data_IF_579795669928
#
_entry.id   IF_579795669928
#
_cell.length_a   1.000
_cell.length_b   1.000
_cell.length_c   1.000
_cell.angle_alpha   90.00
_cell.angle_beta   90.00
_cell.angle_gamma   90.00
#
_symmetry.space_group_name_H-M   'P 1'
#
loop_
_entity.id
_entity.type
_entity.pdbx_description
1 polymer ?
#
# COMPACT_ATOMS: atom_id res chain seq x y z
N UNK A 1 -4.12 18.98 30.57
CA UNK A 1 -2.54 19.29 29.55
C UNK A 1 -1.84 18.72 30.79
N UNK A 2 -1.50 19.39 31.91
CA UNK A 2 -0.66 18.44 32.96
C UNK A 2 -0.32 16.84 32.75
N UNK A 3 -1.66 16.06 32.92
CA UNK A 3 -1.23 14.66 33.20
C UNK A 3 -0.85 14.07 31.71
N UNK A 4 -1.28 14.96 30.86
CA UNK A 4 -1.37 13.85 29.33
C UNK A 4 0.47 14.21 29.58
N UNK A 5 0.95 15.31 29.50
CA UNK A 5 2.20 15.53 29.44
C UNK A 5 3.41 14.50 30.21
N UNK A 6 2.89 14.35 31.22
CA UNK A 6 3.04 13.28 32.21
C UNK A 6 3.14 11.65 32.09
N UNK A 7 1.84 11.54 31.45
CA UNK A 7 1.35 10.05 30.84
C UNK A 7 2.52 9.73 29.49
N UNK A 8 2.44 10.76 28.89
CA UNK A 8 3.51 11.11 27.60
C UNK A 8 4.94 10.69 27.51
N UNK A 9 5.52 11.34 28.83
CA UNK A 9 6.77 11.61 29.31
C UNK A 9 6.85 10.39 29.98
N UNK A 10 6.55 9.46 30.66
CA UNK A 10 6.41 8.40 31.24
C UNK A 10 6.34 7.09 29.85
N UNK A 11 5.64 7.34 29.03
CA UNK A 11 5.67 5.92 28.06
C UNK A 11 6.82 6.38 27.20
N UNK A 12 7.26 7.37 27.06
CA UNK A 12 8.69 7.94 25.92
C UNK A 12 9.62 7.05 27.01
N UNK A 13 9.91 8.15 27.79
CA UNK A 13 11.24 7.67 28.68
C UNK A 13 11.03 6.04 29.14
N UNK A 14 10.41 5.34 28.90
CA UNK A 14 11.15 4.00 28.52
C UNK A 14 11.53 2.99 28.00
N UNK A 15 12.47 2.16 28.38
CA UNK A 15 14.00 1.85 27.86
C UNK A 15 13.15 1.03 26.41
N UNK A 16 12.02 0.42 26.37
CA UNK A 16 11.57 -0.85 25.24
C UNK A 16 11.15 0.39 24.66
N UNK A 17 9.85 1.05 24.62
CA UNK A 17 9.21 1.97 23.78
C UNK A 17 10.28 3.15 23.25
N UNK A 18 11.47 3.44 23.42
CA UNK A 18 12.33 4.17 22.85
C UNK A 18 13.20 3.43 22.05
N UNK A 19 13.87 2.49 22.57
CA UNK A 19 14.17 1.40 21.57
C UNK A 19 13.18 0.83 19.95
N UNK A 20 11.65 0.48 20.07
CA UNK A 20 11.03 0.32 20.00
C UNK A 20 10.89 1.62 18.64
N UNK A 21 10.46 2.84 19.12
CA UNK A 21 10.65 3.92 18.00
C UNK A 21 11.77 4.09 17.11
N UNK A 22 13.07 3.76 17.93
CA UNK A 22 14.25 3.75 17.22
C UNK A 22 14.22 2.57 16.02
N UNK A 23 13.83 1.67 16.35
CA UNK A 23 13.70 0.21 15.56
C UNK A 23 12.58 0.92 14.22
N UNK A 24 11.54 1.71 14.74
CA UNK A 24 10.40 2.03 13.63
C UNK A 24 11.21 3.09 12.69
N UNK A 25 12.11 3.89 13.08
CA UNK A 25 13.19 4.83 12.08
C UNK A 25 13.66 4.15 11.69
N UNK A 26 14.59 2.96 12.21
CA UNK A 26 15.70 2.37 11.31
C UNK A 26 14.90 1.94 9.74
N UNK A 27 13.79 1.07 10.67
CA UNK A 27 13.06 0.26 9.42
C UNK A 27 12.45 1.38 8.15
N UNK A 28 12.12 2.34 8.08
CA UNK A 28 11.89 3.41 7.41
C UNK A 28 12.81 3.89 6.74
N UNK A 29 14.14 4.05 7.04
CA UNK A 29 15.26 4.35 6.07
C UNK A 29 15.78 3.39 5.38
N UNK A 30 15.68 2.03 6.23
CA UNK A 30 15.45 1.08 5.32
C UNK A 30 15.02 -0.07 4.42
N UNK A 31 13.66 0.15 4.47
CA UNK A 31 12.69 0.17 3.78
C UNK A 31 12.41 1.54 2.24
N UNK A 32 13.15 2.32 2.69
CA UNK A 32 13.06 3.43 1.92
C UNK A 32 14.55 3.01 0.44
N UNK A 33 15.15 2.16 1.14
CA UNK A 33 17.07 2.39 0.76
C UNK A 33 16.82 0.82 -0.14
N UNK A 34 16.53 -0.05 0.26
CA UNK A 34 16.01 -1.98 -0.33
C UNK A 34 15.59 -1.43 -1.64
N UNK A 35 14.34 -0.99 -2.07
CA UNK A 35 14.14 -0.88 -3.53
C UNK A 35 15.48 -0.76 -4.24
N UNK A 36 16.05 0.22 -3.89
CA UNK A 36 17.20 0.67 -4.71
C UNK A 36 18.28 -0.29 -5.25
N UNK A 37 18.71 -1.52 -4.14
CA UNK A 37 19.16 -2.30 -4.54
C UNK A 37 18.86 -3.25 -5.37
N UNK A 38 17.58 -3.40 -5.98
CA UNK A 38 17.19 -4.35 -6.75
C UNK A 38 17.28 -3.61 -8.36
N UNK A 39 17.45 -2.13 -8.58
CA UNK A 39 17.68 -1.73 -9.92
C UNK A 39 19.19 -2.07 -9.80
N UNK A 40 18.54 -2.89 -11.40
CA UNK A 40 20.15 -3.07 -12.20
C UNK A 40 19.56 -2.65 -13.85
N UNK A 41 21.00 -2.43 -14.38
CA UNK A 41 20.92 -2.50 -15.69
C UNK A 41 22.60 -2.99 -16.40
N UNK A 42 22.21 -3.72 -17.47
CA UNK A 42 23.36 -3.82 -18.00
C UNK A 42 23.50 -2.89 -19.04
N UNK A 43 24.91 -2.29 -19.06
CA UNK A 43 25.29 -1.07 -20.14
C UNK A 43 26.52 -2.12 -21.10
N UNK A 44 26.68 -1.64 -22.23
CA UNK A 44 27.95 -1.85 -23.51
C UNK A 44 28.51 -1.15 -23.05
N UNK A 45 29.86 -1.53 -22.80
CA UNK A 45 31.15 0.05 -23.46
C UNK A 45 31.71 -0.03 -23.90
N UNK A 46 32.14 1.55 -24.52
CA UNK A 46 33.02 1.69 -25.93
C UNK A 46 33.96 0.57 -26.50
N UNK A 47 34.39 -0.31 -26.02
CA UNK A 47 34.89 -1.75 -26.11
C UNK A 47 33.95 -2.51 -26.88
N UNK A 48 32.25 -2.36 -26.58
CA UNK A 48 31.45 -3.67 -26.93
C UNK A 48 31.49 -4.85 -25.74
N UNK A 49 32.02 -4.49 -24.45
CA UNK A 49 31.42 -5.60 -23.37
C UNK A 49 30.74 -5.35 -22.34
N UNK A 50 29.75 -5.93 -22.36
CA UNK A 50 28.74 -5.41 -21.51
C UNK A 50 29.27 -5.74 -19.58
N UNK A 51 28.74 -4.37 -19.06
CA UNK A 51 28.61 -4.85 -17.56
C UNK A 51 27.54 -4.71 -17.12
N UNK A 52 27.59 -5.12 -15.45
CA UNK A 52 25.86 -4.65 -15.14
C UNK A 52 26.15 -3.24 -14.52
N UNK A 53 25.85 -2.59 -14.08
CA UNK A 53 25.01 -1.63 -13.06
C UNK A 53 24.00 -1.97 -12.19
N UNK A 54 24.43 -1.88 -11.13
CA UNK A 54 23.27 -1.59 -10.06
C UNK A 54 23.10 -0.59 -9.08
N UNK A 55 22.02 -0.78 -8.06
CA UNK A 55 21.58 0.19 -7.07
C UNK A 55 21.63 2.12 -8.17
N UNK A 56 22.29 3.16 -6.70
CA UNK A 56 22.03 3.94 -7.55
C UNK A 56 22.51 4.55 -8.74
N UNK A 57 23.50 3.88 -9.22
CA UNK A 57 23.85 4.22 -10.69
C UNK A 57 22.90 3.43 -11.26
N UNK A 58 22.55 2.24 -11.43
CA UNK A 58 21.21 1.94 -12.37
C UNK A 58 20.20 2.83 -12.15
N UNK A 59 19.60 3.73 -10.97
CA UNK A 59 18.67 4.63 -11.11
C UNK A 59 19.20 6.00 -11.42
N UNK A 60 20.40 6.10 -11.67
CA UNK A 60 21.02 7.42 -12.29
C UNK A 60 20.40 7.36 -13.72
N UNK A 61 20.76 5.96 -14.16
CA UNK A 61 20.98 5.45 -15.53
C UNK A 61 19.44 6.18 -16.65
N UNK A 62 18.32 5.69 -15.58
CA UNK A 62 17.43 5.60 -15.88
C UNK A 62 16.72 6.89 -15.89
N UNK A 63 17.27 7.64 -15.02
CA UNK A 63 16.66 9.23 -14.68
C UNK A 63 17.12 9.98 -15.55
N UNK A 64 18.50 9.98 -15.97
CA UNK A 64 18.57 10.48 -17.43
C UNK A 64 17.92 10.86 -18.27
N UNK A 65 17.44 9.59 -18.65
CA UNK A 65 16.32 9.35 -19.88
C UNK A 65 14.40 9.72 -19.43
N UNK A 66 14.73 10.66 -18.59
CA UNK A 66 12.98 11.00 -18.20
C UNK A 66 13.16 12.29 -18.97
N UNK A 67 14.14 12.87 -19.74
CA UNK A 67 13.48 14.21 -19.95
C UNK A 67 12.54 13.58 -21.53
N UNK A 68 13.48 12.56 -21.95
CA UNK A 68 12.10 11.51 -23.33
C UNK A 68 10.65 11.00 -22.51
N UNK A 69 10.58 10.95 -21.18
CA UNK A 69 9.13 10.55 -20.84
C UNK A 69 8.26 11.61 -20.46
N UNK A 70 7.40 11.43 -20.81
CA UNK A 70 5.79 12.67 -20.42
C UNK A 70 4.95 12.33 -20.76
N UNK A 71 3.87 12.60 -21.54
CA UNK A 71 2.94 12.10 -22.41
C UNK A 71 2.84 11.20 -22.38
N UNK A 72 2.16 10.10 -22.41
CA UNK A 72 1.78 8.71 -23.08
C UNK A 72 0.98 8.97 -24.20
N UNK A 73 1.49 9.50 -25.14
CA UNK A 73 0.80 9.59 -26.82
C UNK A 73 0.95 8.30 -27.57
N UNK A 74 -0.46 7.93 -28.09
CA UNK A 74 -0.09 7.02 -29.31
C UNK A 74 1.04 6.76 -29.93
N UNK A 75 1.62 8.19 -30.57
CA UNK A 75 2.88 8.19 -31.23
C UNK A 75 4.20 7.39 -30.93
N UNK A 76 3.90 7.53 -28.74
CA UNK A 76 5.01 6.82 -28.76
C UNK A 76 5.04 5.95 -28.14
N UNK A 77 3.56 5.08 -28.39
CA UNK A 77 3.20 4.09 -28.19
C UNK A 77 3.25 2.40 -28.89
N UNK A 78 2.87 3.63 -30.24
CA UNK A 78 3.65 3.00 -31.43
C UNK A 78 5.16 2.46 -31.75
N UNK A 79 5.47 3.92 -31.41
CA UNK A 79 7.41 3.75 -31.63
C UNK A 79 7.71 2.84 -30.68
N UNK A 80 7.39 2.63 -29.42
CA UNK A 80 7.75 1.31 -28.48
C UNK A 80 6.81 0.04 -29.04
N UNK A 81 5.73 -0.42 -29.96
CA UNK A 81 5.56 -1.33 -30.18
C UNK A 81 6.71 -1.80 -31.45
N UNK A 82 6.85 -1.05 -32.41
CA UNK A 82 7.50 -0.87 -33.41
C UNK A 82 8.89 -1.44 -32.74
N UNK A 83 9.72 -0.96 -32.08
CA UNK A 83 11.18 -1.07 -31.35
C UNK A 83 10.84 -2.75 -30.79
N UNK A 84 10.00 -3.03 -30.34
CA UNK A 84 10.05 -4.02 -29.45
C UNK A 84 9.73 -5.37 -30.72
N UNK A 85 8.87 -5.08 -31.99
CA UNK A 85 8.68 -6.10 -33.06
C UNK A 85 9.77 -6.24 -33.63
N UNK A 86 10.36 -5.23 -34.31
CA UNK A 86 12.04 -5.19 -34.53
C UNK A 86 12.55 -6.11 -34.17
N UNK A 87 12.89 -5.80 -32.86
CA UNK A 87 13.65 -6.79 -31.55
C UNK A 87 13.37 -8.28 -31.54
N UNK A 88 11.75 -8.86 -31.45
CA UNK A 88 11.55 -9.76 -31.26
C UNK A 88 11.74 -10.82 -32.71
N UNK A 89 11.83 -10.11 -34.04
CA UNK A 89 12.21 -10.27 -35.33
C UNK A 89 13.58 -10.68 -35.02
N UNK A 90 14.17 -9.78 -35.02
CA UNK A 90 15.32 -9.91 -35.04
C UNK A 90 16.54 -11.16 -34.17
N UNK A 91 15.95 -11.34 -33.26
CA UNK A 91 16.05 -12.52 -32.12
C UNK A 91 15.76 -13.49 -32.43
N UNK A 92 14.06 -13.46 -33.57
CA UNK A 92 13.56 -15.32 -33.37
C UNK A 92 13.00 -15.18 -31.99
N UNK A 93 12.60 -14.48 -31.12
CA UNK A 93 12.16 -14.68 -29.93
C UNK A 93 10.23 -14.57 -29.76
N UNK A 94 9.70 -15.33 -29.45
CA UNK A 94 8.48 -15.40 -29.58
C UNK A 94 8.06 -14.80 -27.99
N UNK A 95 8.61 -15.01 -26.46
CA UNK A 95 8.71 -14.51 -25.53
C UNK A 95 10.10 -13.56 -24.86
N UNK A 96 10.66 -13.31 -26.00
CA UNK A 96 11.93 -12.69 -24.82
C UNK A 96 13.08 -12.82 -24.47
N UNK A 97 13.24 -14.49 -24.51
CA UNK A 97 14.38 -15.34 -23.62
C UNK A 97 15.53 -15.28 -24.71
N UNK A 98 15.15 -15.08 -26.11
CA UNK A 98 16.17 -15.14 -26.79
C UNK A 98 17.64 -13.76 -26.83
N UNK A 99 16.51 -12.91 -26.39
CA UNK A 99 16.97 -11.14 -26.88
C UNK A 99 18.45 -11.14 -25.12
N UNK A 100 19.72 -11.19 -25.96
CA UNK A 100 20.50 -10.69 -24.92
C UNK A 100 20.55 -9.53 -23.69
N UNK A 101 20.53 -10.13 -22.72
CA UNK A 101 20.53 -8.75 -21.80
C UNK A 101 20.86 -6.94 -22.15
N UNK A 102 21.88 -7.11 -22.45
CA UNK A 102 22.54 -5.81 -23.01
C UNK A 102 21.96 -4.81 -23.88
N UNK A 103 21.46 -5.96 -24.96
CA UNK A 103 20.12 -5.32 -26.10
C UNK A 103 18.52 -5.29 -25.39
N UNK A 104 18.17 -5.86 -24.73
CA UNK A 104 17.04 -5.67 -23.75
C UNK A 104 17.59 -4.32 -23.07
N UNK A 105 18.52 -4.01 -22.44
CA UNK A 105 18.57 -3.04 -21.54
C UNK A 105 18.92 -1.39 -22.84
N UNK A 106 19.86 -2.11 -23.69
CA UNK A 106 19.95 -0.85 -24.10
C UNK A 106 18.61 -0.16 -25.19
N UNK A 107 17.73 -1.44 -25.47
CA UNK A 107 16.59 -0.57 -26.54
C UNK A 107 15.09 -1.08 -26.03
N UNK A 108 14.85 -1.99 -25.29
CA UNK A 108 13.42 -2.56 -24.87
C UNK A 108 13.49 -1.98 -23.36
N UNK A 109 14.02 -1.65 -22.77
CA UNK A 109 13.82 -1.87 -20.68
C UNK A 109 13.02 -0.94 -20.53
N UNK A 110 13.24 0.74 -21.58
CA UNK A 110 12.82 1.65 -21.44
C UNK A 110 11.21 1.47 -21.89
N UNK A 111 11.13 0.76 -22.70
CA UNK A 111 9.18 1.10 -23.50
C UNK A 111 8.68 -0.42 -22.93
N UNK A 112 9.32 -0.76 -21.65
CA UNK A 112 8.41 -2.15 -21.06
C UNK A 112 7.40 -1.39 -20.43
N UNK A 113 6.74 -0.32 -19.69
CA UNK A 113 5.71 0.37 -18.87
C UNK A 113 4.86 0.33 -20.46
N UNK A 114 5.10 0.85 -21.78
CA UNK A 114 4.04 1.55 -22.45
C UNK A 114 3.71 -0.28 -22.93
N UNK A 115 4.41 -0.89 -23.56
CA UNK A 115 3.82 -2.53 -24.16
C UNK A 115 3.70 -3.11 -22.92
N UNK A 116 3.32 -3.10 -21.25
CA UNK A 116 2.37 -3.69 -20.58
C UNK A 116 1.63 -3.15 -20.81
N UNK A 117 1.18 -1.52 -20.84
CA UNK A 117 -0.10 -1.57 -20.67
C UNK A 117 -0.84 -1.42 -22.49
N UNK A 118 -0.30 -1.62 -23.13
CA UNK A 118 -0.69 -2.07 -24.97
C UNK A 118 -1.61 -3.19 -24.57
N UNK A 119 -0.40 -4.58 -24.42
CA UNK A 119 -0.88 -5.81 -24.12
C UNK A 119 -2.06 -5.65 -23.65
N UNK A 120 -2.10 -4.88 -22.01
CA UNK A 120 -3.51 -4.75 -21.04
C UNK A 120 -4.78 -3.97 -21.76
N UNK A 121 -4.68 -2.96 -22.80
CA UNK A 121 -5.38 -2.78 -23.21
C UNK A 121 -6.14 -3.41 -24.03
N UNK A 122 -5.75 -3.89 -25.00
CA UNK A 122 -6.03 -5.14 -26.31
C UNK A 122 -5.86 -6.20 -25.46
N UNK A 123 -6.30 -6.70 -24.47
CA UNK A 123 -6.22 -8.36 -23.85
C UNK A 123 -7.88 -8.72 -24.28
N UNK A 124 -7.66 -9.83 -24.62
CA UNK A 124 -8.88 -10.56 -25.17
C UNK A 124 -10.39 -10.14 -24.24
N UNK A 125 -11.74 -10.04 -24.79
CA UNK A 125 -12.83 -9.53 -23.71
C UNK A 125 -13.43 -10.32 -22.71
N UNK A 126 -13.12 -12.06 -23.67
CA UNK A 126 -13.65 -13.07 -22.56
C UNK A 126 -12.49 -13.80 -21.60
N UNK A 127 -11.68 -14.15 -22.46
CA UNK A 127 -10.29 -14.49 -21.89
C UNK A 127 -9.66 -13.78 -20.95
N UNK A 128 -9.49 -12.31 -21.02
CA UNK A 128 -8.43 -11.53 -20.97
C UNK A 128 -7.07 -12.10 -20.95
N UNK A 129 -6.93 -12.47 -21.75
CA UNK A 129 -5.66 -12.89 -22.39
C UNK A 129 -5.27 -12.00 -22.73
N UNK A 130 -3.61 -11.52 -22.63
CA UNK A 130 -2.84 -10.20 -23.67
C UNK A 130 -2.91 -11.02 -24.77
N UNK A 131 -2.11 -10.36 -26.05
CA UNK A 131 -1.36 -10.68 -26.99
C UNK A 131 -0.03 -10.75 -27.10
N UNK A 132 0.36 -11.67 -27.58
CA UNK A 132 2.11 -11.55 -27.78
C UNK A 132 2.41 -9.81 -28.61
N UNK A 133 3.71 -9.81 -28.48
CA UNK A 133 4.33 -8.80 -28.52
C UNK A 133 4.33 -8.77 -29.91
N UNK A 134 4.70 -10.24 -31.23
CA UNK A 134 4.23 -9.85 -32.17
C UNK A 134 2.92 -9.93 -33.13
N UNK A 135 1.92 -10.25 -32.38
CA UNK A 135 0.48 -10.13 -32.56
C UNK A 135 -0.27 -9.03 -32.21
N UNK A 136 0.83 -7.94 -32.34
CA UNK A 136 0.49 -6.41 -31.85
C UNK A 136 -0.17 -5.91 -32.88
N UNK A 137 -1.23 -5.22 -33.02
CA UNK A 137 -1.78 -4.38 -34.97
C UNK A 137 -1.26 -3.00 -34.28
N UNK A 138 -0.26 -2.56 -34.86
CA UNK A 138 0.69 -1.31 -35.20
C UNK A 138 -0.73 -0.18 -35.15
N UNK A 139 -1.37 -0.70 -36.02
CA UNK A 139 -2.21 0.38 -36.88
C UNK A 139 -3.82 0.71 -35.53
N UNK A 140 -3.62 -0.13 -34.42
CA UNK A 140 -5.01 -0.44 -33.86
C UNK A 140 -4.37 0.42 -32.69
N UNK A 141 -3.23 1.01 -32.75
CA UNK A 141 -2.51 1.43 -30.88
C UNK A 141 -2.95 2.90 -31.05
N UNK A 142 -3.69 3.59 -32.44
CA UNK A 142 -4.25 5.14 -32.33
C UNK A 142 -5.22 4.79 -31.08
N UNK A 143 -6.31 3.94 -31.41
CA UNK A 143 -7.16 3.45 -30.57
C UNK A 143 -6.90 3.07 -29.09
N UNK A 144 -5.84 3.09 -28.75
CA UNK A 144 -5.37 2.63 -27.34
C UNK A 144 -6.30 3.24 -26.02
N UNK A 145 -6.30 4.82 -25.96
CA UNK A 145 -7.18 5.38 -25.37
C UNK A 145 -8.96 5.13 -25.18
N UNK A 146 -9.37 5.20 -26.80
CA UNK A 146 -10.66 4.49 -26.61
C UNK A 146 -10.98 2.83 -26.28
N UNK A 147 -9.81 2.09 -26.25
CA UNK A 147 -9.76 0.80 -25.53
C UNK A 147 -10.22 0.76 -24.42
N UNK A 148 -9.78 1.35 -23.84
CA UNK A 148 -9.08 1.56 -22.28
C UNK A 148 -10.70 1.42 -21.65
N UNK A 149 -12.13 1.89 -22.18
CA UNK A 149 -13.53 1.96 -20.77
C UNK A 149 -13.85 0.52 -21.68
N UNK A 150 -13.51 -0.26 -22.52
CA UNK A 150 -13.84 -1.20 -23.21
C UNK A 150 -13.23 -2.46 -22.89
N UNK A 151 -12.02 -2.79 -22.12
CA UNK A 151 -11.41 -2.63 -21.10
C UNK A 151 -11.94 -3.03 -19.82
N UNK A 152 -12.07 -2.50 -19.12
CA UNK A 152 -12.77 -2.07 -18.10
C UNK A 152 -14.20 -2.71 -18.14
N UNK A 153 -14.78 -2.46 -19.00
CA UNK A 153 -16.35 -3.06 -19.08
C UNK A 153 -15.82 -4.71 -19.07
N UNK A 154 -15.22 -5.16 -19.90
CA UNK A 154 -14.51 -6.56 -19.54
C UNK A 154 -14.05 -7.09 -18.79
N UNK A 155 -13.05 -6.29 -17.67
CA UNK A 155 -12.50 -7.27 -16.44
C UNK A 155 -13.89 -6.94 -15.87
N UNK A 156 -14.61 -5.84 -15.76
CA UNK A 156 -15.50 -5.88 -14.49
C UNK A 156 -16.40 -6.97 -15.03
N UNK A 157 -17.11 -7.20 -16.12
CA UNK A 157 -17.76 -8.59 -16.35
C UNK A 157 -17.16 -10.05 -16.20
N UNK A 158 -15.82 -9.88 -16.29
CA UNK A 158 -14.72 -11.30 -15.51
C UNK A 158 -15.29 -11.22 -14.23
N UNK A 159 -14.91 -10.12 -13.42
CA UNK A 159 -14.57 -10.13 -11.95
C UNK A 159 -15.83 -9.67 -11.29
N UNK A 160 -17.52 -9.13 -11.92
CA UNK A 160 -18.25 -8.30 -11.00
C UNK A 160 -19.75 -9.14 -12.11
N UNK A 161 -19.77 -10.66 -12.56
CA UNK A 161 -20.10 -11.28 -13.24
C UNK A 161 -21.78 -10.87 -12.96
N UNK A 162 -22.22 -10.72 -11.69
CA UNK A 162 -23.55 -11.00 -11.37
C UNK A 162 -24.28 -9.52 -11.07
N UNK A 163 -23.32 -8.69 -11.28
CA UNK A 163 -23.37 -7.38 -10.24
C UNK A 163 -23.11 -5.92 -11.33
N UNK A 164 -24.25 -5.57 -12.07
CA UNK A 164 -24.50 -4.30 -12.75
C UNK A 164 -23.86 -2.85 -11.90
N UNK A 165 -24.54 -3.11 -10.61
CA UNK A 165 -23.79 -1.84 -9.96
C UNK A 165 -22.81 -1.54 -9.89
N UNK A 166 -21.56 -2.55 -9.50
CA UNK A 166 -20.43 -2.45 -9.42
C UNK A 166 -19.43 -1.99 -10.47
N UNK A 167 -20.02 -2.37 -11.89
CA UNK A 167 -19.53 -1.88 -13.09
C UNK A 167 -20.01 -0.45 -13.00
N UNK A 168 -21.13 -0.16 -13.08
CA UNK A 168 -21.94 1.43 -12.61
C UNK A 168 -20.88 2.29 -11.62
N UNK A 169 -20.39 1.54 -10.53
CA UNK A 169 -19.30 2.50 -10.00
C UNK A 169 -18.14 2.32 -10.31
N UNK A 170 -18.00 1.05 -11.23
CA UNK A 170 -16.48 1.42 -11.33
C UNK A 170 -15.88 1.98 -12.67
N UNK A 171 -17.02 2.63 -13.73
CA UNK A 171 -17.04 3.95 -14.74
C UNK A 171 -17.17 4.89 -14.02
N UNK A 172 -17.84 5.20 -13.22
CA UNK A 172 -18.08 6.55 -12.72
C UNK A 172 -16.48 6.94 -11.66
N UNK A 173 -15.95 6.13 -11.30
CA UNK A 173 -14.98 6.64 -10.56
C UNK A 173 -13.42 6.48 -11.61
N UNK A 174 -13.24 5.66 -12.78
CA UNK A 174 -12.93 5.64 -13.81
C UNK A 174 -12.77 7.03 -14.60
N UNK A 175 -14.58 7.58 -15.08
CA UNK A 175 -14.74 8.36 -15.97
C UNK A 175 -13.46 10.04 -15.26
N UNK A 176 -13.19 9.95 -13.92
CA UNK A 176 -12.93 11.01 -13.26
C UNK A 176 -11.11 10.90 -13.43
N UNK A 177 -10.28 9.81 -14.62
CA UNK A 177 -8.90 9.07 -14.45
C UNK A 177 -8.86 10.38 -15.76
N UNK A 178 -7.59 11.29 -15.36
CA UNK A 178 -6.54 11.91 -16.46
C UNK A 178 -6.03 11.59 -17.28
N UNK A 179 -7.13 11.18 -18.85
CA UNK A 179 -5.81 11.04 -20.10
C UNK A 179 -5.57 12.07 -20.53
N UNK A 180 -4.46 12.74 -21.08
CA UNK A 180 -3.86 10.84 -21.42
C UNK A 180 -2.78 10.99 -20.20
N UNK A 181 -2.69 9.76 -20.08
CA UNK A 181 -1.39 9.09 -19.04
C UNK A 181 -0.10 9.54 -19.13
N UNK A 182 0.93 9.69 -17.54
CA UNK A 182 2.18 10.09 -17.52
C UNK A 182 2.71 9.22 -17.01
N UNK A 183 4.11 9.42 -17.90
CA UNK A 183 4.92 8.36 -17.72
C UNK A 183 6.61 9.22 -16.90
N UNK A 184 7.02 8.58 -16.42
CA UNK A 184 8.40 9.24 -15.75
C UNK A 184 9.30 8.06 -14.93
N UNK A 185 9.92 7.77 -15.19
CA UNK A 185 10.98 6.73 -14.48
C UNK A 185 11.03 7.43 -13.11
N UNK A 186 10.80 6.53 -12.25
CA UNK A 186 10.93 6.66 -10.58
C UNK A 186 10.76 5.66 -10.06
N UNK A 187 9.71 6.05 -8.28
CA UNK A 187 9.41 4.77 -7.42
C UNK A 187 8.46 3.50 -8.19
N UNK A 188 8.92 2.47 -8.24
CA UNK A 188 8.49 1.48 -9.13
C UNK A 188 7.37 1.12 -8.15
N UNK A 189 6.19 -0.17 -8.89
CA UNK A 189 5.71 -0.61 -8.06
C UNK A 189 6.43 -1.88 -6.74
N UNK A 190 7.61 -2.24 -7.02
CA UNK A 190 8.69 -2.41 -5.59
C UNK A 190 8.63 -1.82 -4.78
N UNK A 191 9.02 -0.58 -4.83
CA UNK A 191 9.09 0.95 -3.82
C UNK A 191 7.77 0.71 -2.70
N UNK A 192 6.06 0.64 -3.52
CA UNK A 192 5.90 0.71 -3.40
C UNK A 192 4.80 -0.61 -2.61
N UNK A 193 5.39 -2.03 -2.32
CA UNK A 193 5.25 -2.95 -1.67
C UNK A 193 5.57 -2.86 -0.23
N UNK A 194 7.51 -2.22 -0.66
CA UNK A 194 8.10 -1.81 0.52
C UNK A 194 7.81 -0.74 1.54
N UNK A 195 6.57 0.11 1.19
CA UNK A 195 5.92 1.04 1.88
C UNK A 195 4.89 0.12 2.44
N UNK A 196 3.91 -0.59 1.91
CA UNK A 196 2.86 -1.37 2.54
C UNK A 196 3.83 -1.98 3.51
N UNK A 197 4.89 -3.08 3.23
CA UNK A 197 5.87 -4.15 4.41
C UNK A 197 5.99 -3.10 5.57
N UNK A 198 6.44 -1.69 5.42
CA UNK A 198 6.96 -1.05 6.42
C UNK A 198 5.38 -0.68 7.54
N UNK A 199 4.42 -0.42 6.70
CA UNK A 199 3.13 0.10 7.33
C UNK A 199 2.74 -0.97 8.44
N UNK A 200 2.57 -2.30 8.02
CA UNK A 200 2.69 -3.43 8.48
C UNK A 200 3.64 -3.76 9.64
N UNK A 201 4.88 -3.04 9.28
CA UNK A 201 6.25 -3.57 10.32
C UNK A 201 5.94 -2.53 11.59
N UNK A 202 5.67 -1.11 11.23
CA UNK A 202 5.21 -0.32 12.42
C UNK A 202 4.01 -0.64 12.81
N UNK A 203 3.15 -0.81 12.72
CA UNK A 203 1.73 -1.51 13.05
C UNK A 203 1.79 -2.86 14.10
N UNK A 204 2.95 -3.75 13.67
CA UNK A 204 3.34 -4.77 15.05
C UNK A 204 4.25 -4.24 15.78
N UNK A 205 4.64 -3.35 15.49
CA UNK A 205 6.17 -2.39 16.93
C UNK A 205 4.70 -1.66 18.02
N UNK A 206 4.07 -0.63 16.63
CA UNK A 206 3.00 0.21 17.63
C UNK A 206 1.71 -0.51 18.36
N UNK A 207 1.84 -1.98 18.19
CA UNK A 207 0.53 -2.80 18.62
C UNK A 207 1.63 -3.51 20.07
N UNK A 208 2.99 -3.75 20.40
CA UNK A 208 3.59 -3.86 21.22
C UNK A 208 4.03 -2.73 22.10
N UNK A 209 4.23 -1.56 21.36
CA UNK A 209 4.16 -0.35 22.68
C UNK A 209 2.53 -0.21 23.32
N UNK A 210 1.59 -0.12 22.46
CA UNK A 210 -0.17 -0.29 23.42
C UNK A 210 -0.44 -1.48 23.93
N UNK A 211 -0.04 -1.97 23.80
CA UNK A 211 -0.63 -3.38 24.25
C UNK A 211 -0.27 -3.66 26.16
N UNK A 212 1.01 -2.84 26.38
CA UNK A 212 1.45 -2.62 27.51
C UNK A 212 1.00 -1.01 28.51
N UNK A 213 0.07 -0.52 28.00
CA UNK A 213 -0.41 0.30 28.57
C UNK A 213 -1.71 0.29 29.82
N UNK A 214 -2.49 -0.40 29.58
CA UNK A 214 -3.08 -0.80 30.80
C UNK A 214 -2.27 -2.12 31.21
N UNK A 215 -2.25 -2.92 30.62
CA UNK A 215 -1.61 -4.12 31.43
C UNK A 215 -0.54 -4.35 32.36
N UNK A 216 0.73 -3.26 31.89
CA UNK A 216 1.62 -2.80 32.82
C UNK A 216 1.56 -2.42 34.03
N UNK A 217 0.38 -1.58 34.05
CA UNK A 217 -0.23 -1.00 35.43
C UNK A 217 -0.88 -2.39 35.83
N UNK A 218 -1.80 -3.47 35.65
CA UNK A 218 -2.35 -4.20 36.49
C UNK A 218 -0.94 -5.12 36.69
N UNK A 219 -0.11 -5.59 36.46
CA UNK A 219 1.11 -6.18 36.80
C UNK A 219 2.46 -5.19 37.67
N UNK A 220 2.33 -4.26 37.72
CA UNK A 220 2.78 -3.57 38.84
C UNK A 220 1.64 -2.91 40.04
N UNK A 221 0.51 -3.42 39.87
CA UNK A 221 -0.48 -2.86 40.99
C UNK A 221 -0.11 -1.42 41.09
N UNK A 222 0.06 -0.77 40.07
CA UNK A 222 -0.41 1.41 40.36
C UNK A 222 -1.18 1.34 39.70
N UNK A 223 -2.61 0.41 39.04
CA UNK A 223 -3.47 0.78 38.74
C UNK A 223 -4.33 0.64 40.16
N UNK A 224 -4.28 -0.13 41.48
CA UNK A 224 -4.96 0.13 42.83
C UNK A 224 -4.64 1.73 43.10
N UNK A 225 -3.06 1.92 42.78
CA UNK A 225 -3.04 3.56 43.53
C UNK A 225 -3.72 4.66 42.55
N UNK A 226 -3.40 4.38 41.43
CA UNK A 226 -4.01 5.41 40.50
C UNK A 226 -5.72 5.18 40.50
N UNK A 227 -6.19 4.53 41.25
CA UNK A 227 -7.73 4.38 41.16
C UNK A 227 -8.01 5.04 42.47
N UNK A 228 -7.54 5.35 43.48
CA UNK A 228 -7.78 5.67 45.13
C UNK A 228 -7.27 7.41 44.87
N UNK A 229 -7.15 7.87 43.66
CA UNK A 229 -6.78 9.25 42.97
C UNK A 229 -8.44 10.09 42.57
N UNK A 230 -8.89 11.33 42.65
CA UNK A 230 -9.96 11.73 42.19
C UNK A 230 -10.41 11.58 40.71
N UNK A 231 -9.09 11.21 39.89
CA UNK A 231 -9.23 11.53 38.27
C UNK A 231 -8.80 10.07 38.13
N UNK A 232 -8.64 8.97 39.05
CA UNK A 232 -8.09 7.39 38.81
C UNK A 232 -9.06 6.64 37.88
N UNK A 233 -9.84 6.98 37.37
CA UNK A 233 -11.38 6.24 36.78
C UNK A 233 -11.80 6.99 35.12
N UNK A 234 -11.92 6.60 34.66
CA UNK A 234 -12.66 7.51 33.06
C UNK A 234 -11.59 8.47 32.68
N UNK A 235 -11.14 9.75 33.92
CA UNK A 235 -10.11 10.50 32.84
C UNK A 235 -9.05 9.97 32.86
N UNK A 236 -8.25 9.09 33.99
CA UNK A 236 -7.04 8.67 33.42
C UNK A 236 -7.20 8.11 32.21
N UNK A 237 -8.04 6.95 32.22
CA UNK A 237 -8.29 5.92 30.99
C UNK A 237 -8.20 6.64 29.70
N UNK A 238 -8.70 8.03 29.64
CA UNK A 238 -9.00 8.86 28.66
C UNK A 238 -7.45 9.16 27.82
N UNK A 239 -7.14 9.81 29.27
CA UNK A 239 -5.39 10.32 29.08
C UNK A 239 -4.42 9.27 28.24
N UNK A 240 -4.77 8.20 29.13
CA UNK A 240 -3.88 7.01 28.43
C UNK A 240 -3.93 6.56 27.30
N UNK A 241 -5.65 6.58 26.86
CA UNK A 241 -5.70 6.21 24.99
C UNK A 241 -5.10 7.43 24.28
N UNK A 242 -5.27 8.79 24.90
CA UNK A 242 -4.66 9.78 24.50
C UNK A 242 -3.22 10.02 23.91
N UNK A 243 -2.69 9.55 25.07
CA UNK A 243 -0.69 9.53 25.34
C UNK A 243 -0.62 8.57 23.72
N UNK A 244 -1.45 7.20 24.15
CA UNK A 244 -1.10 6.15 22.93
C UNK A 244 -1.02 6.59 21.59
N UNK A 245 -2.30 7.23 21.25
CA UNK A 245 -2.50 7.82 20.16
C UNK A 245 -1.71 8.73 19.38
N UNK A 246 -1.33 9.67 20.39
CA UNK A 246 -0.41 10.91 20.11
C UNK A 246 1.13 10.27 19.49
N UNK A 247 1.79 9.49 20.63
CA UNK A 247 2.68 8.63 20.51
C UNK A 247 2.99 7.78 19.17
N UNK A 248 2.37 7.02 18.97
CA UNK A 248 2.00 5.46 17.71
C UNK A 248 1.60 6.46 16.63
N UNK A 249 0.59 7.14 16.78
CA UNK A 249 0.28 7.95 15.35
C UNK A 249 1.46 9.16 14.94
N UNK A 250 1.88 9.97 15.60
CA UNK A 250 3.32 10.80 15.11
C UNK A 250 4.30 9.80 14.72
N UNK A 251 4.30 8.69 15.30
CA UNK A 251 5.59 7.99 15.17
C UNK A 251 5.12 7.42 13.85
N UNK A 252 4.12 6.96 13.41
CA UNK A 252 3.83 6.43 11.94
C UNK A 252 4.05 7.37 10.87
N UNK A 253 3.54 8.62 11.18
CA UNK A 253 3.50 9.60 10.59
C UNK A 253 4.64 10.24 10.28
N UNK A 254 5.53 10.19 11.14
CA UNK A 254 7.26 10.63 10.46
C UNK A 254 7.99 9.67 10.41
N UNK A 255 7.85 8.45 10.34
CA UNK A 255 8.57 7.38 9.51
C UNK A 255 7.81 7.24 8.25
N UNK A 256 6.60 6.75 8.26
CA UNK A 256 5.79 7.22 6.99
C UNK A 256 6.24 8.59 5.94
N UNK A 257 6.53 9.96 6.55
CA UNK A 257 6.94 10.78 5.44
C UNK A 257 8.59 10.66 5.30
N UNK A 258 8.95 10.31 6.41
CA UNK A 258 10.56 9.91 6.02
C UNK A 258 11.04 9.22 4.86
N UNK A 259 10.25 8.02 4.51
CA UNK A 259 10.03 6.54 3.82
C UNK A 259 9.72 7.28 2.80
N UNK A 260 8.32 8.29 2.35
CA UNK A 260 8.49 9.04 0.91
C UNK A 260 9.46 10.25 0.60
N UNK A 261 10.09 10.92 1.56
CA UNK A 261 10.87 11.88 0.95
C UNK A 261 12.23 11.10 0.73
N UNK A 262 12.98 9.82 1.21
CA UNK A 262 13.63 9.11 1.07
C UNK A 262 13.88 8.50 -0.29
N UNK A 263 12.16 7.67 -0.81
CA UNK A 263 12.39 6.91 -1.45
C UNK A 263 12.18 8.31 -2.97
N UNK A 264 11.73 8.98 -2.93
CA UNK A 264 11.31 10.47 -3.69
C UNK A 264 13.45 10.99 -4.19
N UNK A 265 13.77 11.14 -2.70
CA UNK A 265 15.17 11.23 -3.07
C UNK A 265 16.14 10.23 -3.96
N UNK A 266 15.65 9.76 -3.64
CA UNK A 266 16.75 8.54 -4.09
C UNK A 266 16.21 8.37 -5.63
N UNK A 267 14.80 7.79 -6.23
CA UNK A 267 14.58 7.86 -7.58
C UNK A 267 14.04 8.82 -7.91
N UNK A 268 14.31 10.12 -7.52
CA UNK A 268 14.06 11.42 -7.99
C UNK A 268 12.22 11.80 -8.41
N UNK A 269 12.46 12.89 -8.27
CA UNK A 269 11.20 13.79 -8.00
C UNK A 269 10.04 13.32 -9.04
N UNK A 270 10.36 13.42 -10.07
CA UNK A 270 9.72 13.16 -11.41
C UNK A 270 8.82 11.94 -11.43
N UNK A 271 9.32 11.34 -10.95
CA UNK A 271 8.66 9.57 -10.73
C UNK A 271 7.37 10.11 -10.01
N UNK A 272 7.03 10.86 -9.35
CA UNK A 272 5.93 10.79 -8.52
C UNK A 272 4.80 11.44 -9.31
N UNK A 273 5.15 12.49 -10.68
CA UNK A 273 4.11 12.74 -11.63
C UNK A 273 3.41 11.56 -12.54
N UNK A 274 3.97 10.38 -12.41
CA UNK A 274 3.49 9.36 -13.12
C UNK A 274 1.82 8.38 -12.42
N UNK A 275 1.24 8.59 -13.80
CA UNK A 275 0.12 7.91 -13.37
C UNK A 275 0.26 6.65 -12.85
N UNK A 276 -0.72 6.31 -11.94
CA UNK A 276 -0.55 4.96 -11.47
C UNK A 276 -1.32 3.99 -12.40
N UNK A 277 -1.72 4.02 -13.03
CA UNK A 277 -2.36 3.17 -14.52
C UNK A 277 -0.99 2.60 -14.88
N UNK A 278 0.27 3.59 -15.56
CA UNK A 278 1.28 2.71 -15.97
C UNK A 278 1.87 2.03 -15.29
N UNK A 279 1.77 1.83 -13.76
CA UNK A 279 2.71 1.05 -13.12
C UNK A 279 1.85 -0.30 -13.02
N UNK A 280 0.54 0.09 -12.03
CA UNK A 280 -0.34 -1.09 -11.93
C UNK A 280 -1.36 -1.75 -13.00
N UNK A 281 -1.91 -1.43 -13.21
CA UNK A 281 -3.07 -1.78 -14.62
C UNK A 281 -3.39 -0.27 -15.10
N UNK A 282 -3.64 -0.49 -16.48
CA UNK A 282 -4.21 0.86 -17.41
C UNK A 282 -5.68 0.79 -16.91
N UNK A 283 -6.18 0.15 -16.34
CA UNK A 283 -7.95 0.17 -15.78
C UNK A 283 -8.15 0.64 -14.38
N UNK A 284 -7.10 0.84 -13.70
CA UNK A 284 -7.42 1.07 -12.16
C UNK A 284 -8.07 2.29 -12.13
N UNK A 285 -8.55 2.26 -11.25
CA UNK A 285 -10.40 3.23 -10.89
C UNK A 285 -9.32 4.70 -10.63
N UNK A 286 -8.29 4.71 -9.28
CA UNK A 286 -8.34 6.07 -8.73
C UNK A 286 -7.10 6.89 -9.28
N UNK A 287 -7.95 8.07 -9.83
CA UNK A 287 -6.98 8.94 -10.59
C UNK A 287 -5.93 9.61 -9.77
N UNK A 288 -4.86 9.45 -9.63
CA UNK A 288 -4.19 9.03 -8.65
C UNK A 288 -2.55 9.30 -9.85
N UNK A 289 -1.53 10.00 -9.25
CA UNK A 289 -0.11 10.11 -9.62
C UNK A 289 0.06 9.43 -8.07
N UNK A 290 2.00 8.26 -8.68
CA UNK A 290 2.55 8.03 -7.51
C UNK A 290 2.77 8.97 -6.31
N UNK A 291 3.41 9.65 -6.71
CA UNK A 291 3.15 10.92 -5.86
C UNK A 291 1.59 10.81 -4.29
N UNK A 292 0.66 11.34 -5.23
CA UNK A 292 -0.52 11.32 -3.91
C UNK A 292 -0.83 10.07 -3.72
N UNK A 293 -0.77 8.56 -4.59
CA UNK A 293 -1.43 7.81 -4.18
C UNK A 293 0.00 7.13 -2.93
N UNK A 294 1.25 7.81 -2.52
CA UNK A 294 1.56 7.35 -1.50
C UNK A 294 1.34 8.43 -0.19
N UNK A 295 1.03 9.36 -0.35
CA UNK A 295 0.23 9.73 0.51
C UNK A 295 -1.22 9.44 0.99
N UNK A 296 -1.71 9.20 0.19
CA UNK A 296 -3.24 8.13 0.34
C UNK A 296 -2.68 7.32 0.87
N UNK A 297 -1.92 6.32 0.64
CA UNK A 297 -1.55 5.16 1.13
C UNK A 297 -1.32 5.30 2.94
N UNK A 298 -0.44 6.56 2.92
CA UNK A 298 -0.08 6.51 4.45
C UNK A 298 -0.85 7.56 4.96
N UNK A 299 -1.63 7.87 5.08
CA UNK A 299 -3.33 8.71 4.89
C UNK A 299 -3.86 7.67 5.35
N UNK A 300 -4.27 7.12 4.59
CA UNK A 300 -5.42 5.71 4.98
C UNK A 300 -4.78 4.65 5.81
N UNK A 301 -3.52 4.02 5.62
CA UNK A 301 -3.07 3.48 6.53
C UNK A 301 -2.56 4.07 7.65
N UNK A 302 -2.58 5.20 8.23
CA UNK A 302 -2.69 5.65 9.41
C UNK A 302 -4.23 5.66 10.22
N UNK A 303 -5.08 5.54 9.22
CA UNK A 303 -6.43 5.36 9.88
C UNK A 303 -6.93 3.86 10.42
N UNK A 304 -6.85 2.98 9.37
CA UNK A 304 -6.79 1.23 9.65
C UNK A 304 -5.42 1.32 10.86
N UNK A 305 -4.30 1.83 10.52
CA UNK A 305 -3.42 1.46 11.77
C UNK A 305 -3.53 1.97 13.44
N UNK A 306 -4.26 3.64 13.08
CA UNK A 306 -4.90 3.79 15.00
C UNK A 306 -6.34 2.78 15.34
N UNK A 307 -7.30 2.39 14.09
CA UNK A 307 -7.91 1.27 14.48
C UNK A 307 -7.55 0.29 14.94
N UNK A 308 -6.35 -0.23 14.73
CA UNK A 308 -5.52 -1.31 15.33
C UNK A 308 -5.31 -1.02 16.77
N UNK A 309 -4.79 0.20 16.61
CA UNK A 309 -4.49 0.75 17.90
C UNK A 309 -5.35 0.53 19.40
N UNK A 310 -6.54 1.43 18.50
CA UNK A 310 -7.62 1.31 19.26
C UNK A 310 -8.01 -0.23 20.03
N UNK A 311 -8.25 -1.23 18.98
CA UNK A 311 -8.47 -2.47 19.40
C UNK A 311 -7.20 -3.24 20.25
N UNK A 312 -6.06 -2.74 19.89
CA UNK A 312 -5.00 -3.27 20.96
C UNK A 312 -5.31 -2.66 22.02
N UNK A 313 -5.86 -1.42 22.87
CA UNK A 313 -6.08 -0.88 23.80
C UNK A 313 -7.14 -1.67 24.59
N UNK A 314 -8.24 -1.48 23.56
CA UNK A 314 -9.34 -2.70 24.11
C UNK A 314 -8.79 -3.83 24.92
N UNK A 315 -7.81 -4.68 24.00
CA UNK A 315 -7.29 -6.12 24.60
C UNK A 315 -6.46 -5.33 25.73
N UNK A 316 -5.66 -4.52 26.08
CA UNK A 316 -4.95 -4.07 27.10
C UNK A 316 -5.62 -4.27 28.15
N UNK A 317 -6.68 -2.98 28.20
CA UNK A 317 -7.27 -2.83 29.20
C UNK A 317 -8.43 -4.44 29.57
N UNK A 318 -8.82 -5.61 29.02
CA UNK A 318 -9.17 -6.39 29.17
C UNK A 318 -8.46 -7.50 29.65
N UNK A 319 -7.21 -7.48 29.20
CA UNK A 319 -6.34 -8.64 29.53
C UNK A 319 -5.80 -8.68 31.01
N UNK A 320 -5.83 -10.20 31.43
CA UNK A 320 -4.78 -10.00 32.42
C UNK A 320 -3.67 -9.80 33.06
N UNK A 321 -2.42 -9.55 32.19
CA UNK A 321 -0.91 -9.48 31.96
C UNK A 321 -0.54 -9.30 30.64
N UNK A 322 1.04 -8.67 30.99
CA UNK A 322 1.27 -7.98 29.32
C UNK A 322 1.60 -8.89 28.14
N UNK A 323 1.86 -10.15 28.23
CA UNK A 323 2.12 -11.05 27.69
C UNK A 323 1.38 -11.60 26.50
N UNK A 324 -0.55 -11.77 27.45
CA UNK A 324 -1.34 -11.78 26.99
C UNK A 324 -2.26 -10.71 26.24
N UNK A 325 -1.60 -9.77 26.41
CA UNK A 325 -2.34 -8.26 25.86
C UNK A 325 -1.41 -8.45 24.67
N UNK A 326 -0.29 -8.55 24.54
CA UNK A 326 0.84 -8.38 23.44
C UNK A 326 0.44 -9.56 22.48
N UNK A 327 0.17 -10.73 22.77
CA UNK A 327 0.27 -12.16 22.10
C UNK A 327 -1.21 -11.83 21.29
N UNK A 328 -2.56 -11.42 21.85
CA UNK A 328 -3.97 -11.37 21.36
C UNK A 328 -3.82 -10.04 20.68
N UNK A 329 -3.14 -8.80 20.57
CA UNK A 329 -3.33 -7.56 20.04
C UNK A 329 -1.70 -7.98 18.47
N UNK A 330 -1.07 -9.28 18.59
CA UNK A 330 -0.65 -9.28 17.29
C UNK A 330 -1.15 -10.62 17.12
N UNK A 331 -2.41 -11.17 17.46
CA UNK A 331 -3.37 -11.93 16.77
C UNK A 331 -3.93 -11.07 15.92
N UNK A 332 -4.53 -10.67 16.37
CA UNK A 332 -5.16 -8.97 16.24
C UNK A 332 -4.63 -8.51 14.32
N UNK A 333 -3.44 -8.48 14.32
CA UNK A 333 -2.81 -8.13 13.80
C UNK A 333 -2.62 -9.06 12.01
N UNK A 334 -2.10 -10.07 12.53
CA UNK A 334 -2.47 -11.13 11.56
C UNK A 334 -3.30 -11.84 11.25
N UNK A 335 -4.10 -11.58 11.86
CA UNK A 335 -5.96 -12.46 10.97
C UNK A 335 -6.29 -11.78 9.99
N UNK A 336 -6.43 -10.95 10.05
CA UNK A 336 -6.93 -10.78 8.32
C UNK A 336 -5.90 -11.34 7.26
N UNK A 337 -4.38 -11.07 7.24
CA UNK A 337 -3.75 -11.72 6.46
C UNK A 337 -3.54 -13.12 6.04
N UNK A 338 -4.43 -14.17 7.62
CA UNK A 338 -4.65 -15.57 7.94
C UNK A 338 -5.52 -15.50 6.70
N UNK A 339 -6.68 -14.90 7.37
CA UNK A 339 -8.52 -15.04 6.27
C UNK A 339 -8.04 -15.10 4.61
N UNK A 340 -6.83 -14.45 4.46
CA UNK A 340 -7.02 -13.86 3.28
C UNK A 340 -5.89 -15.22 2.51
N UNK A 341 -4.90 -15.48 3.09
CA UNK A 341 -4.37 -16.86 2.77
C UNK A 341 -5.04 -17.77 2.84
N UNK A 342 -5.65 -17.95 3.94
CA UNK A 342 -6.93 -19.27 4.10
C UNK A 342 -8.29 -19.29 3.06
N UNK A 343 -8.04 -18.56 2.17
CA UNK A 343 -8.46 -18.09 0.87
C UNK A 343 -10.10 -18.20 1.12
N UNK A 344 -9.98 -17.83 1.92
CA UNK A 344 -11.86 -17.75 2.42
C UNK A 344 -12.77 -16.88 1.30
N UNK A 345 -13.58 -18.18 0.70
CA UNK A 345 -14.19 -17.53 -0.88
C UNK A 345 -15.26 -16.94 -0.71
N UNK A 346 -15.23 -16.21 -1.95
CA UNK A 346 -16.19 -15.34 -1.97
C UNK A 346 -16.85 -13.84 -1.33
N UNK A 347 -18.11 -13.51 -0.81
CA UNK A 347 -18.43 -11.91 -0.08
C UNK A 347 -17.85 -12.41 1.52
N UNK A 348 -18.15 -13.28 1.99
CA UNK A 348 -17.44 -13.64 3.09
C UNK A 348 -16.44 -13.13 3.64
N UNK A 349 -15.15 -13.56 2.77
CA UNK A 349 -13.95 -13.43 2.69
C UNK A 349 -13.71 -11.67 2.91
N UNK A 350 -14.45 -10.98 1.82
CA UNK A 350 -14.59 -9.74 1.20
C UNK A 350 -14.79 -8.78 2.73
N UNK A 351 -15.61 -9.12 2.89
CA UNK A 351 -16.52 -8.74 4.63
C UNK A 351 -15.91 -8.51 5.47
N UNK A 352 -14.81 -10.32 5.53
CA UNK A 352 -14.30 -10.00 6.64
C UNK A 352 -12.85 -9.16 6.71
N UNK A 353 -12.64 -8.69 5.30
CA UNK A 353 -11.23 -8.23 5.51
C UNK A 353 -11.44 -7.10 5.70
N UNK A 354 -12.14 -6.69 5.64
CA UNK A 354 -13.10 -4.76 5.90
C UNK A 354 -13.70 -4.71 7.48
N UNK A 355 -13.94 -6.22 7.83
CA UNK A 355 -14.84 -5.44 9.10
C UNK A 355 -13.71 -6.32 10.32
N UNK A 356 -12.56 -6.53 9.85
CA UNK A 356 -11.73 -7.18 11.37
C UNK A 356 -10.46 -5.86 11.82
N UNK A 357 -9.89 -6.13 12.86
CA UNK A 357 -9.41 -4.58 13.26
C UNK A 357 -8.06 -4.00 12.41
N UNK A 358 -7.43 -5.04 12.10
CA UNK A 358 -6.25 -4.54 11.08
C UNK A 358 -6.41 -4.78 9.74
N UNK A 359 -7.63 -5.01 8.94
CA UNK A 359 -8.18 -5.13 7.48
C UNK A 359 -7.41 -4.23 6.73
N UNK A 360 -6.87 -4.01 5.73
CA UNK A 360 -6.05 -2.60 4.71
C UNK A 360 -4.62 -2.68 5.56
N UNK A 361 -4.08 -3.03 6.24
CA UNK A 361 -2.75 -3.16 7.02
C UNK A 361 -1.20 -4.09 6.59
N UNK A 362 -1.72 -5.78 6.30
CA UNK A 362 -0.74 -6.72 6.26
C UNK A 362 -0.55 -7.19 4.90
N UNK A 363 0.69 -7.39 4.54
CA UNK A 363 0.68 -8.06 3.16
C UNK A 363 0.03 -8.08 1.98
N UNK A 364 -0.91 -9.03 1.63
CA UNK A 364 -1.82 -9.21 0.88
C UNK A 364 -2.70 -8.88 0.87
N UNK A 365 -3.38 -8.49 1.92
CA UNK A 365 -4.66 -7.29 2.08
C UNK A 365 -4.48 -6.20 2.37
N UNK A 366 -3.48 -5.56 2.25
CA UNK A 366 -3.14 -3.77 1.84
C UNK A 366 -3.90 -3.42 1.45
N UNK A 367 -4.04 -1.70 1.95
CA UNK A 367 -4.70 -1.13 1.14
C UNK A 367 -4.55 -0.59 -0.43
N UNK A 368 -2.77 -0.55 -0.24
CA UNK A 368 -2.28 -0.47 -1.54
C UNK A 368 -3.10 -0.94 -2.74
N UNK A 369 -2.87 -2.53 -2.41
CA UNK A 369 -3.44 -3.68 -3.60
C UNK A 369 -4.94 -3.76 -3.87
N UNK A 370 -5.64 -3.33 -2.57
CA UNK A 370 -7.04 -3.04 -2.38
C UNK A 370 -7.20 -1.52 -3.57
N UNK A 371 -6.55 -0.98 -3.62
CA UNK A 371 -6.85 0.49 -4.56
C UNK A 371 -6.38 0.20 -6.14
N UNK A 372 -5.86 -0.80 -6.63
CA UNK A 372 -5.62 -1.52 -7.95
C UNK A 372 -6.81 -2.67 -8.01
N UNK A 373 -7.19 -3.15 -6.95
CA UNK A 373 -8.06 -4.35 -7.00
C UNK A 373 -9.48 -3.88 -7.25
N UNK A 374 -10.53 -4.87 -8.39
CA UNK A 374 -11.55 -4.70 -8.73
C UNK A 374 -12.44 -5.14 -7.63
N UNK A 375 -11.93 -5.52 -6.56
CA UNK A 375 -13.41 -5.66 -5.70
C UNK A 375 -14.41 -4.98 -4.59
N UNK A 376 -15.72 -5.38 -4.89
CA UNK A 376 -17.00 -4.44 -4.48
C UNK A 376 -17.59 -5.76 -3.48
N UNK A 377 -18.44 -4.40 -2.46
CA UNK A 377 -19.15 -5.29 -1.66
C UNK A 377 -20.50 -5.00 -1.97
N UNK A 378 -21.35 -6.27 -1.72
CA UNK A 378 -22.70 -6.11 -2.02
C UNK A 378 -23.50 -6.03 -1.15
N UNK A 379 -24.39 -4.94 -1.09
CA UNK A 379 -25.56 -5.43 0.05
C UNK A 379 -27.09 -5.38 -0.80
N UNK A 380 -27.71 -5.96 -1.10
CA UNK A 380 -28.74 -6.41 -1.89
C UNK A 380 -28.33 -5.92 -3.31
N UNK A 381 -28.90 -5.01 -3.76
CA UNK A 381 -28.75 -4.61 -5.02
C UNK A 381 -27.17 -3.69 -5.57
N UNK A 382 -27.04 -2.96 -4.29
CA UNK A 382 -26.16 -1.66 -4.03
C UNK A 382 -24.62 -2.67 -4.30
N UNK A 383 -23.70 -1.83 -4.75
CA UNK A 383 -22.16 -2.46 -4.87
C UNK A 383 -21.33 -0.82 -4.44
N UNK A 384 -20.05 -1.62 -3.19
CA UNK A 384 -19.34 -0.57 -2.75
C UNK A 384 -18.40 -0.90 -2.64
N UNK A 385 -16.91 -0.22 -3.33
CA UNK A 385 -15.81 -0.43 -3.24
C UNK A 385 -15.08 -0.77 -2.47
N UNK A 386 -14.68 -1.96 -2.18
CA UNK A 386 -13.64 -2.03 -1.16
C UNK A 386 -12.62 -1.21 0.20
N UNK A 387 -12.10 -0.47 -0.59
CA UNK A 387 -11.00 0.89 -0.48
C UNK A 387 -12.30 1.58 0.56
N UNK A 388 -13.52 2.24 0.04
CA UNK A 388 -14.32 3.32 0.59
C UNK A 388 -14.72 2.55 2.01
N UNK A 389 -15.44 1.23 1.98
CA UNK A 389 -15.92 0.36 2.97
C UNK A 389 -15.06 0.23 4.14
N UNK A 390 -13.25 0.09 3.86
CA UNK A 390 -12.52 -0.50 4.53
C UNK A 390 -12.15 0.96 4.95
N UNK A 391 -11.55 2.09 4.50
CA UNK A 391 -11.11 3.29 5.37
C UNK A 391 -12.62 3.62 5.99
N UNK A 392 -13.93 3.36 5.59
CA UNK A 392 -15.24 4.22 6.40
C UNK A 392 -15.50 3.42 7.79
N UNK A 393 -15.15 1.83 7.86
CA UNK A 393 -15.05 1.60 8.55
C UNK A 393 -13.94 1.62 9.72
N UNK A 394 -12.89 1.53 9.05
CA UNK A 394 -11.71 2.21 10.10
C UNK A 394 -11.53 3.40 10.82
N UNK A 395 -12.79 4.22 10.39
CA UNK A 395 -13.13 5.48 11.42
C UNK A 395 -13.70 5.28 11.88
N UNK A 396 -15.28 4.31 12.10
CA UNK A 396 -15.66 3.72 13.05
C UNK A 396 -15.17 3.41 13.90
N UNK A 397 -14.44 2.38 13.37
CA UNK A 397 -13.54 1.07 14.35
C UNK A 397 -13.09 2.17 15.26
N UNK A 398 -12.22 2.69 15.08
CA UNK A 398 -11.64 3.94 16.17
C UNK A 398 -12.27 4.27 17.32
N UNK A 399 -13.48 5.31 17.35
CA UNK A 399 -14.32 5.72 18.94
C UNK A 399 -14.63 4.63 19.54
N UNK A 400 -15.48 3.22 18.66
CA UNK A 400 -15.79 2.00 19.01
C UNK A 400 -14.92 1.26 20.41
N UNK A 401 -13.54 1.20 19.47
CA UNK A 401 -12.63 0.42 20.31
C UNK A 401 -12.26 1.57 21.75
N UNK A 402 -11.94 2.78 21.10
CA UNK A 402 -11.31 3.71 22.47
C UNK A 402 -12.74 3.55 23.28
N UNK A 403 -14.00 3.94 23.04
CA UNK A 403 -14.82 4.15 24.32
C UNK A 403 -14.95 2.37 24.82
N UNK A 404 -14.80 1.21 24.14
CA UNK A 404 -14.55 0.02 24.35
C UNK A 404 -13.31 0.12 25.60
N UNK A 405 -12.21 0.35 25.67
CA UNK A 405 -11.21 0.16 26.40
C UNK A 405 -11.70 1.15 27.52
N UNK A 406 -12.22 2.24 27.47
CA UNK A 406 -12.49 3.18 28.25
C UNK A 406 -13.37 2.84 29.56
N UNK A 407 -14.50 2.34 28.70
CA UNK A 407 -15.69 1.33 29.78
C UNK A 407 -14.81 -0.10 30.51
N UNK A 408 -14.09 -0.73 29.57
CA UNK A 408 -13.59 -2.38 30.18
C UNK A 408 -12.29 -1.78 30.96
N UNK A 409 -12.12 -0.77 31.24
CA UNK A 409 -11.17 -0.13 32.16
C UNK A 409 -11.70 -0.09 33.15
N UNK A 410 -12.83 1.20 33.65
CA UNK A 410 -13.44 1.14 34.70
C UNK A 410 -14.01 -0.19 35.17
N UNK A 411 -14.75 -0.81 34.49
CA UNK A 411 -15.94 -1.81 34.48
C UNK A 411 -14.87 -2.70 35.48
N UNK A 412 -13.29 -3.45 35.29
CA UNK A 412 -12.69 -4.33 35.81
C UNK A 412 -13.03 -4.74 37.04
N UNK A 413 -13.34 -3.87 38.06
CA UNK A 413 -13.55 -3.94 39.46
C UNK A 413 -14.98 -3.53 39.95
N UNK A 414 -15.66 -3.33 38.97
CA UNK A 414 -16.87 -2.57 39.64
C UNK A 414 -18.06 -3.96 39.73
#
# INVERSE_FOLDING_TARGET
MRLLGLEIKRVITTKITWLLLCCMFALAVLMAYLPVTFEGAVVTDENGEEFEITGFEAVRYFQEKNELFGEVTEENLEQAATVYQEVYEAYDSDYGNEIPAGVFYARLAEYRPFIKGIKEAFADEQTGIAPGVRDLDLDKIEDYYEMLPKRLASVMDMEQKDYSSAKEAAFHKFDKVCLPYQYYYGASSNSMDYETLLIFLMTILGVIITATVFSSDYQTKADDILRCTMHGRMKIAGIKVLASFIITGSAYLICGAIWILLTNIFFGWDGTKTSMQMIFSVTSLPSFNIGQLQWVNLLGGLILFLSTIGFTLLISASAKDNVSAVALGIFGVLLPTIVYVMGVPGALGDWLSCLLPSGGIGLGNALLYSMYDFIFLHIGKASFWNVDVLLFVGIIKIPVFLAGAMVSYCRRYA
#
